data_IF_132906273216
#
_entry.id   IF_132906273216
#
_cell.length_a   1.000
_cell.length_b   1.000
_cell.length_c   1.000
_cell.angle_alpha   90.00
_cell.angle_beta   90.00
_cell.angle_gamma   90.00
#
_symmetry.space_group_name_H-M   'P 1'
#
loop_
_entity.id
_entity.type
_entity.pdbx_description
1 polymer ?
#
# COMPACT_ATOMS: atom_id res chain seq x y z
N UNK A 1 -7.86 3.77 14.65
CA UNK A 1 -6.65 4.09 15.47
C UNK A 1 -6.76 2.98 17.08
N UNK A 2 -6.17 2.22 16.78
CA UNK A 2 -5.94 1.12 17.56
C UNK A 2 -4.93 1.75 19.10
N UNK A 3 -5.05 3.01 19.75
CA UNK A 3 -4.30 3.48 20.64
C UNK A 3 -4.88 2.88 21.99
N UNK A 4 -4.23 2.19 22.89
CA UNK A 4 -3.97 1.53 24.29
C UNK A 4 -3.12 0.41 24.83
N UNK A 5 -2.51 0.70 25.62
CA UNK A 5 -1.72 -0.18 26.72
C UNK A 5 -1.45 -1.49 25.80
N UNK A 6 -0.24 -1.45 24.86
CA UNK A 6 -0.32 -2.85 24.35
C UNK A 6 0.65 -4.26 25.02
N UNK A 7 -0.08 -4.54 25.77
CA UNK A 7 0.48 -5.71 26.31
C UNK A 7 0.49 -7.01 25.27
N UNK A 8 0.91 -6.78 23.90
CA UNK A 8 0.53 -8.05 22.91
C UNK A 8 1.59 -9.13 23.36
N UNK A 9 0.56 -10.17 23.62
CA UNK A 9 0.80 -11.17 23.59
C UNK A 9 1.22 -11.75 21.91
N UNK A 10 1.54 -13.03 21.81
CA UNK A 10 1.99 -13.44 20.01
C UNK A 10 0.90 -13.99 19.75
N UNK A 11 0.44 -13.67 18.55
CA UNK A 11 -0.90 -14.06 18.11
C UNK A 11 -2.14 -13.03 18.03
N UNK A 12 -2.04 -12.06 19.22
CA UNK A 12 -3.02 -10.77 19.24
C UNK A 12 -3.80 -10.42 17.88
N UNK A 13 -2.56 -9.42 16.98
CA UNK A 13 -2.02 -8.63 15.87
C UNK A 13 -2.86 -9.87 14.77
N UNK A 14 -2.25 -11.01 14.74
CA UNK A 14 -3.15 -12.25 13.90
C UNK A 14 -4.50 -12.37 13.71
N UNK A 15 -5.06 -12.05 15.05
CA UNK A 15 -6.35 -12.35 15.46
C UNK A 15 -7.12 -11.15 15.45
N UNK A 16 -7.06 -9.65 15.48
CA UNK A 16 -7.22 -8.81 14.99
C UNK A 16 -7.58 -8.56 13.43
N UNK A 17 -6.38 -8.82 12.82
CA UNK A 17 -6.21 -8.76 11.34
C UNK A 17 -7.27 -9.43 11.10
N UNK A 18 -7.27 -10.73 11.26
CA UNK A 18 -8.69 -11.64 10.88
C UNK A 18 -10.10 -10.76 11.21
N UNK A 19 -9.56 -10.52 12.15
CA UNK A 19 -11.08 -9.91 12.33
C UNK A 19 -11.69 -8.69 11.97
N UNK A 20 -10.56 -7.92 11.44
CA UNK A 20 -10.64 -6.97 10.22
C UNK A 20 -11.29 -6.93 8.53
N UNK A 21 -10.39 -8.31 8.46
CA UNK A 21 -11.02 -8.65 7.24
C UNK A 21 -11.98 -9.62 6.76
N UNK A 22 -12.45 -9.83 7.86
CA UNK A 22 -13.41 -11.02 8.08
C UNK A 22 -14.62 -10.64 7.26
N UNK A 23 -15.31 -9.22 7.11
CA UNK A 23 -16.22 -9.17 6.23
C UNK A 23 -16.11 -9.15 4.94
N UNK A 24 -15.17 -8.92 4.19
CA UNK A 24 -14.52 -8.84 3.12
C UNK A 24 -13.92 -10.47 2.58
N UNK A 25 -13.69 -11.29 3.45
CA UNK A 25 -13.43 -12.97 3.22
C UNK A 25 -14.24 -13.43 3.24
N UNK A 26 -15.52 -13.37 4.58
CA UNK A 26 -16.72 -14.50 4.50
C UNK A 26 -17.69 -13.62 2.94
N UNK A 27 -17.27 -12.57 1.84
CA UNK A 27 -17.93 -11.83 0.88
C UNK A 27 -17.38 -12.65 -0.41
N UNK A 28 -16.05 -13.31 -0.36
CA UNK A 28 -15.13 -12.90 -1.35
C UNK A 28 -14.96 -12.07 -2.07
N UNK A 29 -15.04 -10.80 -1.17
CA UNK A 29 -14.50 -9.43 -1.94
C UNK A 29 -12.74 -9.05 -2.07
N UNK A 30 -12.21 -9.53 -3.44
CA UNK A 30 -10.91 -8.98 -3.36
C UNK A 30 -10.65 -7.47 -3.03
N UNK A 31 -9.58 -7.86 -2.06
CA UNK A 31 -9.33 -6.38 -1.31
C UNK A 31 -7.58 -6.02 -1.85
N UNK A 32 -7.29 -4.85 -1.76
CA UNK A 32 -5.75 -4.76 -1.17
C UNK A 32 -5.24 -3.79 -0.03
N UNK A 33 -4.45 -3.49 1.01
CA UNK A 33 -3.91 -3.15 1.46
C UNK A 33 -2.90 -2.21 1.07
N UNK A 34 -2.66 -0.86 2.41
CA UNK A 34 -1.68 -0.06 1.92
C UNK A 34 -1.38 0.29 4.03
N UNK A 35 -0.05 0.22 3.96
CA UNK A 35 0.06 0.44 5.44
C UNK A 35 0.15 2.15 6.27
N UNK A 36 -0.64 2.04 7.35
CA UNK A 36 -0.58 3.01 7.53
C UNK A 36 1.15 3.94 8.40
N UNK A 37 1.55 4.84 9.14
CA UNK A 37 2.00 5.02 10.31
C UNK A 37 2.21 4.79 11.44
N UNK A 38 1.05 3.71 11.75
CA UNK A 38 1.01 3.12 13.24
C UNK A 38 0.66 1.47 12.98
N UNK A 39 0.91 1.03 11.94
CA UNK A 39 0.33 -0.37 11.77
C UNK A 39 1.30 -1.35 12.09
N UNK A 40 3.28 -0.97 12.35
CA UNK A 40 4.01 -1.40 12.66
C UNK A 40 4.40 -1.22 14.26
N UNK A 41 3.55 -0.36 14.92
CA UNK A 41 3.78 0.34 16.47
C UNK A 41 3.74 -1.23 17.78
N UNK A 42 3.04 -2.25 16.98
CA UNK A 42 3.07 -3.63 17.62
C UNK A 42 4.42 -4.70 17.46
N UNK A 43 4.01 -6.04 17.58
CA UNK A 43 5.40 -6.61 17.64
C UNK A 43 5.71 -6.54 15.98
N UNK A 44 4.67 -6.95 15.14
CA UNK A 44 5.00 -7.37 13.50
C UNK A 44 5.37 -6.34 12.67
N UNK A 45 6.90 -6.57 12.21
CA UNK A 45 7.40 -5.18 10.73
C UNK A 45 6.53 -5.31 9.90
N UNK A 46 6.66 -4.26 9.57
CA UNK A 46 5.80 -3.86 8.37
C UNK A 46 5.37 -4.90 7.48
N UNK A 47 6.96 -5.76 6.92
CA UNK A 47 6.97 -6.76 6.27
C UNK A 47 6.26 -7.78 6.95
N UNK A 48 6.47 -8.77 7.94
CA UNK A 48 5.56 -9.24 8.52
C UNK A 48 4.23 -8.79 8.53
N UNK A 49 3.25 -7.65 8.56
CA UNK A 49 1.74 -7.23 8.52
C UNK A 49 1.26 -7.76 7.08
N UNK A 50 2.35 -7.30 5.98
CA UNK A 50 2.14 -7.64 4.59
C UNK A 50 2.06 -9.07 4.21
N UNK A 51 3.02 -10.04 4.79
CA UNK A 51 3.68 -11.69 4.86
C UNK A 51 2.20 -12.01 5.36
N UNK A 52 1.68 -11.31 6.35
CA UNK A 52 -0.01 -11.57 7.19
C UNK A 52 -1.49 -11.96 6.64
N UNK A 53 -1.10 -10.72 5.64
CA UNK A 53 -2.39 -10.17 4.89
C UNK A 53 -2.16 -11.05 3.30
N UNK A 54 -1.10 -11.47 2.91
CA UNK A 54 -0.92 -12.08 1.58
C UNK A 54 -1.13 -13.65 1.98
N UNK A 55 -1.70 -14.02 3.56
CA UNK A 55 -2.27 -15.20 3.74
C UNK A 55 -3.31 -15.48 3.48
N UNK A 56 -4.22 -14.62 3.40
CA UNK A 56 -5.64 -14.63 3.05
C UNK A 56 -6.33 -14.18 1.62
N UNK A 57 -6.88 -15.10 1.09
CA UNK A 57 -7.21 -15.55 0.06
C UNK A 57 -7.65 -14.74 -1.35
N UNK A 58 -7.91 -13.62 -0.63
CA UNK A 58 -8.52 -12.57 -1.09
C UNK A 58 -7.83 -11.18 -0.92
N UNK A 59 -6.73 -11.00 -0.34
CA UNK A 59 -6.09 -10.51 -0.07
C UNK A 59 -5.12 -10.35 -1.83
N UNK A 60 -5.06 -9.22 -2.57
CA UNK A 60 -4.31 -8.49 -3.71
C UNK A 60 -3.00 -7.93 -3.30
N UNK A 61 -2.90 -7.68 -1.69
CA UNK A 61 -1.15 -7.14 -1.40
C UNK A 61 -0.39 -7.83 -1.86
N UNK A 62 0.97 -7.16 -2.34
CA UNK A 62 1.88 -7.66 -2.24
C UNK A 62 3.12 -7.25 -1.82
N UNK A 63 4.60 -8.00 -1.83
CA UNK A 63 5.53 -7.36 -0.99
C UNK A 63 6.36 -6.86 -2.27
N UNK A 64 7.21 -6.18 -1.82
CA UNK A 64 8.13 -5.39 -3.39
C UNK A 64 9.44 -6.08 -2.70
N UNK A 65 10.48 -6.63 -3.20
CA UNK A 65 11.21 -7.68 -3.13
C UNK A 65 12.94 -6.83 -3.17
N UNK A 66 12.79 -5.95 -3.91
CA UNK A 66 14.04 -5.21 -3.82
C UNK A 66 14.03 -4.48 -2.44
N UNK A 67 15.23 -3.82 -2.00
CA UNK A 67 15.64 -2.80 -0.97
C UNK A 67 15.34 -1.54 -0.87
N UNK A 68 13.85 -1.71 -0.81
CA UNK A 68 13.55 -0.05 -1.22
C UNK A 68 12.89 -0.32 0.81
N UNK A 69 12.80 1.76 1.02
CA UNK A 69 12.17 1.94 1.62
C UNK A 69 10.35 1.51 1.93
N UNK A 70 9.87 0.40 2.61
CA UNK A 70 9.05 0.39 2.96
C UNK A 70 8.43 -0.81 2.40
N UNK A 71 7.34 -1.93 2.74
CA UNK A 71 6.85 -3.07 2.44
C UNK A 71 6.09 -3.34 1.77
N UNK A 72 5.50 -1.74 1.52
CA UNK A 72 3.68 -2.39 0.36
C UNK A 72 3.94 -1.88 -0.92
N UNK A 73 4.78 -1.38 -1.81
CA UNK A 73 4.49 -0.94 -3.04
C UNK A 73 4.33 -1.80 -4.23
N UNK A 74 3.33 -1.95 -4.77
CA UNK A 74 2.69 -2.67 -5.72
C UNK A 74 2.11 -2.34 -6.39
N UNK A 75 1.32 -2.55 -7.61
CA UNK A 75 0.65 -1.87 -8.93
C UNK A 75 -0.39 -3.24 -8.93
N UNK A 76 -1.74 -3.00 -9.14
CA UNK A 76 -2.78 -3.77 -9.72
C UNK A 76 -3.65 -3.62 -10.79
N UNK A 77 -3.25 -4.16 -11.85
CA UNK A 77 -3.59 -3.60 -12.98
C UNK A 77 -5.36 -4.27 -13.20
N UNK A 78 -6.23 -3.16 -13.67
CA UNK A 78 -7.38 -3.28 -13.84
C UNK A 78 -7.83 -3.74 -15.14
N UNK A 79 -8.67 -5.46 -15.37
CA UNK A 79 -9.09 -5.44 -16.71
C UNK A 79 -10.65 -5.19 -17.35
N UNK A 80 -10.70 -4.93 -18.40
CA UNK A 80 -11.95 -4.52 -18.77
C UNK A 80 -13.29 -5.20 -18.47
N UNK A 81 -12.37 -6.83 -18.04
CA UNK A 81 -13.96 -7.61 -17.75
C UNK A 81 -13.05 -8.87 -17.80
N UNK A 82 -13.20 -9.89 -16.83
CA UNK A 82 -12.90 -11.22 -16.07
C UNK A 82 -12.48 -12.16 -17.16
N UNK A 83 -12.57 -11.65 -18.55
CA UNK A 83 -12.59 -12.73 -19.70
C UNK A 83 -11.52 -11.73 -20.56
N UNK A 84 -10.89 -10.93 -20.10
CA UNK A 84 -10.38 -9.88 -20.99
C UNK A 84 -8.72 -9.45 -20.88
N UNK A 85 -7.91 -9.46 -21.08
CA UNK A 85 -6.62 -9.11 -21.29
C UNK A 85 -6.02 -7.84 -21.54
N UNK A 86 -7.12 -6.98 -21.71
CA UNK A 86 -7.26 -5.37 -21.40
C UNK A 86 -6.96 -4.73 -20.77
N UNK A 87 -6.14 -4.23 -19.82
CA UNK A 87 -5.74 -3.72 -19.00
C UNK A 87 -6.82 -2.28 -19.09
N UNK A 88 -7.01 -1.33 -18.26
CA UNK A 88 -8.08 -0.19 -18.41
C UNK A 88 -7.65 0.74 -17.09
N UNK A 89 -7.21 0.68 -16.36
CA UNK A 89 -6.38 0.83 -15.30
C UNK A 89 -5.70 0.54 -14.00
N UNK A 90 -4.61 1.27 -14.22
CA UNK A 90 -3.75 0.80 -12.73
C UNK A 90 -3.72 1.49 -11.59
N UNK A 91 -4.36 0.47 -10.16
CA UNK A 91 -4.36 0.78 -8.83
C UNK A 91 -2.84 0.64 -8.56
N UNK A 92 -2.24 1.86 -8.03
CA UNK A 92 -0.62 2.12 -7.41
C UNK A 92 -1.13 2.11 -5.84
N UNK A 93 -0.16 1.47 -5.61
CA UNK A 93 -0.59 1.21 -3.81
C UNK A 93 1.36 1.84 -2.91
N UNK A 94 1.62 2.81 -2.43
CA UNK A 94 2.74 3.79 -1.83
C UNK A 94 3.00 3.40 -0.26
N UNK A 95 3.96 2.65 0.18
CA UNK A 95 3.78 2.69 1.32
C UNK A 95 4.85 4.04 1.74
N UNK A 96 4.08 4.81 2.51
CA UNK A 96 4.78 6.48 2.91
C UNK A 96 5.38 6.10 4.56
N UNK A 97 5.72 4.68 4.44
CA UNK A 97 6.63 4.42 5.77
C UNK A 97 5.48 5.13 6.89
N UNK A 98 6.55 5.08 8.46
CA UNK A 98 5.87 5.63 9.48
C UNK A 98 6.32 7.11 10.28
N UNK A 99 7.67 7.22 9.86
CA UNK A 99 8.19 8.51 10.89
C UNK A 99 9.72 8.47 10.13
N UNK A 100 10.25 10.03 9.60
CA UNK A 100 11.02 10.45 9.21
C UNK A 100 10.76 10.82 7.22
N UNK A 101 10.75 12.02 6.97
CA UNK A 101 10.81 11.79 5.56
C UNK A 101 12.51 12.42 5.19
N UNK A 102 13.36 11.36 4.77
CA UNK A 102 14.63 11.58 4.60
C UNK A 102 16.03 12.42 5.92
N UNK A 103 15.39 12.01 6.79
CA UNK A 103 15.82 12.12 8.20
C UNK A 103 15.13 13.57 9.15
N UNK A 104 14.32 13.63 8.17
CA UNK A 104 13.56 15.38 9.15
C UNK A 104 12.46 14.28 9.63
N UNK A 105 12.28 15.01 10.90
CA UNK A 105 11.44 14.45 12.01
C UNK A 105 9.82 14.73 11.59
N UNK A 106 9.36 13.93 12.12
CA UNK A 106 7.65 14.25 11.86
C UNK A 106 7.98 12.62 10.69
N UNK A 107 6.18 13.17 10.05
CA UNK A 107 5.43 11.65 9.34
C UNK A 107 6.60 11.65 8.36
N UNK A 108 6.06 9.86 7.53
CA UNK A 108 7.26 9.47 6.76
C UNK A 108 6.68 10.25 5.50
N UNK A 109 7.51 9.36 4.22
CA UNK A 109 6.96 9.55 3.24
C UNK A 109 7.21 8.83 1.79
N UNK A 110 6.98 8.89 0.96
CA UNK A 110 7.10 7.44 -0.32
C UNK A 110 8.75 8.23 -0.75
N UNK A 111 9.95 7.45 -0.88
CA UNK A 111 11.46 7.58 -0.83
C UNK A 111 11.43 7.37 -2.25
N UNK A 112 12.46 7.55 -2.35
CA UNK A 112 13.27 8.44 -3.70
C UNK A 112 13.29 7.11 -4.56
N UNK A 113 13.78 6.26 -4.07
CA UNK A 113 14.06 4.70 -4.46
C UNK A 113 12.68 4.12 -5.10
N UNK A 114 10.97 4.48 -4.21
CA UNK A 114 10.19 3.99 -4.70
C UNK A 114 9.16 4.98 -6.26
N UNK A 115 9.64 6.06 -5.90
CA UNK A 115 9.37 6.83 -6.94
C UNK A 115 10.56 6.44 -8.55
N UNK A 116 11.82 5.79 -8.04
CA UNK A 116 11.95 5.66 -9.32
C UNK A 116 11.47 4.57 -10.09
N UNK A 117 11.34 3.49 -9.25
CA UNK A 117 11.00 1.86 -9.02
C UNK A 117 9.41 2.37 -10.08
N UNK A 118 8.41 3.44 -9.45
CA UNK A 118 7.23 4.07 -9.91
C UNK A 118 7.15 4.37 -11.42
N UNK A 119 8.28 5.18 -12.03
CA UNK A 119 9.04 5.38 -12.92
C UNK A 119 8.76 4.41 -14.03
N UNK A 120 9.96 3.36 -13.70
CA UNK A 120 10.47 2.53 -14.52
C UNK A 120 9.28 1.43 -14.66
N UNK A 121 8.39 1.53 -13.62
CA UNK A 121 7.47 0.07 -13.67
C UNK A 121 6.12 0.99 -14.75
N UNK A 122 6.04 1.78 -14.31
CA UNK A 122 4.99 2.85 -15.43
C UNK A 122 5.20 2.94 -16.37
N UNK A 123 6.75 2.95 -17.25
CA UNK A 123 7.05 3.25 -18.45
C UNK A 123 6.47 1.71 -19.19
N UNK A 124 6.77 0.85 -18.34
CA UNK A 124 7.44 -0.88 -18.91
C UNK A 124 5.53 -0.91 -18.98
N UNK A 125 4.70 -0.42 -18.18
CA UNK A 125 3.43 -1.12 -18.32
C UNK A 125 2.75 -0.35 -19.38
N UNK A 126 3.31 1.10 -19.45
CA UNK A 126 2.54 1.56 -20.47
C UNK A 126 2.99 1.09 -22.30
N UNK A 127 3.94 0.70 -22.24
CA UNK A 127 4.33 -0.24 -23.31
C UNK A 127 3.57 -1.14 -23.71
N UNK A 128 3.62 -2.16 -22.88
CA UNK A 128 3.41 -3.85 -22.43
C UNK A 128 1.79 -3.80 -22.60
N UNK A 129 1.23 -2.70 -21.84
CA UNK A 129 -0.51 -2.33 -22.10
C UNK A 129 -0.74 -1.48 -23.18
N UNK A 130 -0.22 -1.52 -24.20
CA UNK A 130 -0.53 -0.58 -25.31
C UNK A 130 -0.90 0.82 -24.99
N UNK A 131 -0.42 1.68 -24.35
CA UNK A 131 -0.31 3.14 -24.06
C UNK A 131 -1.15 3.35 -22.90
N UNK A 132 -2.05 2.36 -22.06
CA UNK A 132 -2.48 2.83 -21.09
C UNK A 132 -1.95 3.19 -19.82
N UNK A 133 -2.46 4.49 -19.41
CA UNK A 133 -1.74 6.02 -18.58
C UNK A 133 -2.38 6.00 -17.65
N UNK A 134 -3.88 5.53 -17.65
CA UNK A 134 -4.31 6.00 -16.41
C UNK A 134 -4.50 4.91 -15.03
N UNK A 135 -4.11 5.75 -13.87
CA UNK A 135 -3.93 5.10 -12.91
C UNK A 135 -4.53 5.98 -11.62
N UNK A 136 -4.70 5.21 -10.63
CA UNK A 136 -4.94 5.68 -8.61
C UNK A 136 -4.19 5.32 -8.42
N UNK A 137 -3.47 6.06 -7.36
CA UNK A 137 -2.45 6.21 -6.50
C UNK A 137 -2.94 6.20 -5.47
N UNK A 138 -2.73 5.13 -3.93
CA UNK A 138 -3.00 5.07 -3.14
C UNK A 138 -1.64 5.22 -2.11
N UNK A 139 -2.03 5.79 -1.15
CA UNK A 139 -1.22 6.35 -0.22
C UNK A 139 -1.56 6.57 1.41
N UNK A 140 -1.01 6.23 2.51
CA UNK A 140 -1.81 6.79 4.38
C UNK A 140 -0.91 7.99 4.24
N UNK A 141 0.07 8.47 4.23
CA UNK A 141 0.35 9.69 4.21
C UNK A 141 0.37 10.70 2.77
N UNK A 142 -0.13 11.63 3.04
CA UNK A 142 -0.33 12.81 1.60
C UNK A 142 1.28 13.48 1.19
N UNK A 143 1.12 13.00 -0.15
CA UNK A 143 2.31 13.78 0.16
C UNK A 143 2.21 15.63 -0.01
N UNK A 144 3.32 16.45 0.61
CA UNK A 144 3.17 17.67 1.34
C UNK A 144 2.77 18.70 0.02
N UNK A 145 2.58 17.96 -0.95
CA UNK A 145 2.03 19.13 -2.21
C UNK A 145 0.81 19.62 -2.28
N UNK A 146 0.18 18.54 -1.60
CA UNK A 146 -0.89 18.51 -1.20
C UNK A 146 -1.54 19.51 -0.71
N UNK A 147 -0.44 19.99 0.63
CA UNK A 147 -1.16 21.14 1.59
C UNK A 147 -0.73 22.67 0.70
N UNK A 148 0.45 22.46 -0.08
CA UNK A 148 0.33 23.53 -1.27
C UNK A 148 -1.00 23.93 -1.96
N UNK A 149 -1.02 22.96 -2.61
CA UNK A 149 -2.27 22.82 -3.00
C UNK A 149 -3.44 23.36 -2.66
N UNK A 150 -3.91 22.84 -1.71
CA UNK A 150 -4.93 23.60 -0.82
C UNK A 150 -4.53 25.33 -0.34
N UNK A 151 -3.90 25.56 0.11
CA UNK A 151 -3.45 27.09 0.36
C UNK A 151 -3.35 27.65 -0.69
N UNK A 152 -3.00 27.32 -1.81
CA UNK A 152 -3.04 28.30 -3.20
C UNK A 152 -5.23 28.11 -3.60
N UNK A 153 -5.54 27.34 -3.57
CA UNK A 153 -7.15 27.10 -4.02
C UNK A 153 -7.57 27.92 -3.37
N UNK A 154 -7.52 28.33 -1.41
CA UNK A 154 -8.66 28.76 -0.75
C UNK A 154 -8.69 30.27 -0.73
#
# INVERSE_FOLDING_TARGET
MLGGDWNHTQGWFEDQWRHWTRAVCEREIPYAYTLGNHDDEAYLSRREIIELDMTNPNSLSSLYYQEFDGASNYVIPVYRSANSNEVVLNLWFFDSMDYKCYGVDGNGCVSRNVLDWFRKTHHQLTVDQKGVKRGLAFMHIPPQEFLVAWDVGS
#
